data_IF_526346806178
#
_entry.id   IF_526346806178
#
_cell.length_a   1.000
_cell.length_b   1.000
_cell.length_c   1.000
_cell.angle_alpha   90.00
_cell.angle_beta   90.00
_cell.angle_gamma   90.00
#
_symmetry.space_group_name_H-M   'P 1'
#
loop_
_entity.id
_entity.type
_entity.pdbx_description
1 polymer ?
#
# COMPACT_ATOMS: atom_id res chain seq x y z
N UNK A 1 10.55 5.56 -6.87
CA UNK A 1 9.28 4.70 -6.81
C UNK A 1 8.80 4.43 -8.21
N UNK A 2 8.29 3.41 -8.28
CA UNK A 2 7.16 3.06 -9.54
C UNK A 2 6.15 3.80 -9.90
N UNK A 3 5.83 4.10 -10.67
CA UNK A 3 4.74 4.50 -11.54
C UNK A 3 3.42 4.30 -11.47
N UNK A 4 3.60 2.65 -10.51
CA UNK A 4 2.03 1.83 -9.82
C UNK A 4 2.19 2.19 -8.41
N UNK A 5 3.23 2.80 -7.82
CA UNK A 5 3.09 2.60 -6.98
C UNK A 5 2.00 3.68 -5.75
N UNK A 6 1.98 3.49 -4.56
CA UNK A 6 0.95 4.45 -4.37
C UNK A 6 2.13 5.05 -3.14
N UNK A 7 1.97 6.40 -2.51
CA UNK A 7 2.44 6.91 -1.44
C UNK A 7 1.35 7.96 -1.34
N UNK A 8 1.18 8.59 -0.21
CA UNK A 8 0.55 8.82 0.68
C UNK A 8 1.21 9.62 1.95
N UNK A 9 0.93 10.48 2.51
CA UNK A 9 1.40 11.73 3.83
C UNK A 9 -0.04 11.65 4.54
N UNK A 10 0.03 10.95 5.39
CA UNK A 10 -1.28 11.75 6.42
C UNK A 10 -1.05 12.25 7.46
N UNK A 11 -1.53 13.72 7.96
CA UNK A 11 -0.76 13.97 9.79
C UNK A 11 -1.87 13.01 10.68
N UNK A 12 -1.47 12.41 11.03
CA UNK A 12 -2.32 11.84 12.29
C UNK A 12 -1.88 12.29 13.14
N UNK A 13 -2.65 12.84 14.43
CA UNK A 13 -2.45 13.36 15.89
C UNK A 13 -2.52 12.33 17.12
N UNK A 14 -1.33 11.56 16.53
CA UNK A 14 -1.22 10.45 17.57
C UNK A 14 -1.31 10.84 18.85
N UNK A 15 -2.06 10.83 19.75
CA UNK A 15 -1.73 11.21 21.31
C UNK A 15 -0.71 10.30 22.30
N UNK A 16 -0.53 9.06 21.89
CA UNK A 16 0.09 7.63 22.79
C UNK A 16 0.52 6.96 21.43
N UNK A 17 1.68 6.65 21.44
CA UNK A 17 2.34 5.56 20.56
C UNK A 17 2.00 5.53 19.63
N UNK A 18 3.12 4.78 18.20
CA UNK A 18 2.64 4.28 17.21
C UNK A 18 1.72 2.97 17.17
N UNK A 19 1.66 2.59 18.36
CA UNK A 19 1.75 0.40 18.62
C UNK A 19 -0.07 0.63 18.08
N UNK A 20 -0.62 1.72 18.60
CA UNK A 20 -2.21 1.61 18.28
C UNK A 20 -2.60 1.26 16.39
N UNK A 21 -2.28 2.20 15.71
CA UNK A 21 -2.27 2.18 14.38
C UNK A 21 -1.69 0.46 14.16
N UNK A 22 -0.31 0.19 14.30
CA UNK A 22 0.57 -0.79 13.68
C UNK A 22 -0.74 -2.13 14.40
N UNK A 23 -1.29 -2.71 15.42
CA UNK A 23 -1.98 -3.01 15.86
C UNK A 23 -3.39 -3.59 14.88
N UNK A 24 -3.94 -1.99 14.75
CA UNK A 24 -5.13 -1.89 14.01
C UNK A 24 -4.92 -2.54 12.55
N UNK A 25 -3.90 -2.28 12.11
CA UNK A 25 -3.59 -2.64 10.31
C UNK A 25 -3.79 -4.16 10.77
N UNK A 26 -2.23 -4.35 11.75
CA UNK A 26 -2.46 -6.21 11.46
C UNK A 26 -3.77 -6.81 12.19
N UNK A 27 -4.54 -6.35 12.76
CA UNK A 27 -6.07 -7.21 13.08
C UNK A 27 -6.65 -6.96 11.75
N UNK A 28 -6.37 -5.35 10.73
CA UNK A 28 -7.59 -5.67 9.61
C UNK A 28 -7.15 -7.30 8.39
N UNK A 29 -5.72 -7.40 8.29
CA UNK A 29 -4.75 -8.08 7.90
C UNK A 29 -4.54 -9.22 8.18
N UNK A 30 -4.72 -9.75 9.54
CA UNK A 30 -4.70 -10.46 9.76
C UNK A 30 -5.78 -11.59 9.77
N UNK A 31 -6.87 -11.44 9.63
CA UNK A 31 -8.28 -11.72 10.16
C UNK A 31 -8.34 -12.81 8.85
N UNK A 32 -8.02 -13.00 7.93
CA UNK A 32 -7.51 -13.69 6.84
C UNK A 32 -7.05 -14.80 5.52
N UNK A 33 -5.82 -14.04 6.09
CA UNK A 33 -4.26 -14.64 5.44
C UNK A 33 -3.12 -14.87 5.95
N UNK A 34 -2.02 -15.86 5.57
CA UNK A 34 -0.74 -15.44 6.23
C UNK A 34 0.10 -14.44 5.25
N UNK A 35 -0.24 -13.73 5.96
CA UNK A 35 1.11 -11.90 5.47
C UNK A 35 1.98 -12.21 6.11
N UNK A 36 3.33 -11.90 5.30
CA UNK A 36 4.42 -11.80 6.47
C UNK A 36 4.29 -10.41 6.87
N UNK A 37 4.07 -10.35 8.04
CA UNK A 37 4.10 -8.91 8.89
C UNK A 37 5.09 -9.10 9.74
N UNK A 38 6.32 -7.69 9.65
CA UNK A 38 7.11 -7.28 10.16
C UNK A 38 6.70 -5.59 11.11
N UNK A 39 6.95 -5.92 12.11
CA UNK A 39 6.86 -4.69 12.77
C UNK A 39 7.95 -3.86 13.55
N UNK A 40 8.74 -3.40 13.22
CA UNK A 40 9.75 -2.89 13.82
C UNK A 40 9.25 -1.57 14.88
N UNK A 41 10.04 -0.81 15.82
CA UNK A 41 9.73 0.16 16.67
C UNK A 41 9.03 1.57 15.80
N UNK A 42 8.92 1.73 14.61
CA UNK A 42 8.28 2.46 13.90
C UNK A 42 8.28 2.34 12.78
N UNK A 43 8.20 1.29 12.39
CA UNK A 43 7.28 0.90 11.05
C UNK A 43 6.54 -0.38 11.13
N UNK A 44 5.86 -0.03 10.31
CA UNK A 44 5.44 -2.24 9.83
C UNK A 44 5.01 -1.49 8.54
N UNK A 45 5.35 -3.22 8.22
CA UNK A 45 5.80 -3.85 6.82
C UNK A 45 5.27 -4.86 6.73
N UNK A 46 4.16 -4.78 5.44
CA UNK A 46 3.32 -5.80 4.94
C UNK A 46 3.70 -6.13 3.70
N UNK A 47 4.31 -7.46 3.76
CA UNK A 47 4.61 -7.87 2.16
C UNK A 47 3.20 -8.88 1.54
N UNK A 48 3.11 -9.37 0.06
CA UNK A 48 2.33 -9.68 -1.05
C UNK A 48 1.04 -9.17 -0.36
N UNK A 49 0.33 -8.00 0.67
CA UNK A 49 -0.61 -7.85 0.66
C UNK A 49 -1.73 -7.03 -0.77
N UNK A 50 -3.42 -7.61 -0.80
CA UNK A 50 -4.30 -7.44 -1.68
C UNK A 50 -4.86 -6.18 -0.81
N UNK A 51 -4.84 -5.03 -1.38
CA UNK A 51 -5.22 -3.46 -1.01
C UNK A 51 -6.39 -3.78 -1.72
N UNK A 52 -7.68 -4.62 -1.64
CA UNK A 52 -9.13 -4.73 -2.42
C UNK A 52 -9.05 -4.35 -3.99
N UNK A 53 -7.56 -4.97 -4.05
CA UNK A 53 -6.53 -4.84 -6.03
C UNK A 53 -6.27 -6.43 -5.77
N UNK A 54 -6.29 -7.26 -7.15
CA UNK A 54 -6.17 -8.50 -7.19
C UNK A 54 -4.08 -8.50 -7.16
N UNK A 55 -3.60 -7.28 -7.67
CA UNK A 55 -2.43 -7.17 -7.38
C UNK A 55 -1.64 -6.85 -5.97
N UNK A 56 -0.49 -7.49 -5.78
CA UNK A 56 0.07 -7.73 -4.71
C UNK A 56 1.00 -6.77 -4.29
N UNK A 57 0.61 -5.90 -3.23
CA UNK A 57 1.65 -4.91 -2.69
C UNK A 57 2.64 -4.75 -1.89
N UNK A 58 3.46 -4.38 -1.62
CA UNK A 58 4.11 -4.07 0.21
C UNK A 58 3.80 -2.90 0.57
N UNK A 59 3.13 -3.19 1.47
CA UNK A 59 2.36 -2.01 2.57
C UNK A 59 3.56 -1.31 3.45
N UNK A 60 4.02 -0.17 3.42
CA UNK A 60 5.37 0.10 4.34
C UNK A 60 4.44 1.24 5.08
N UNK A 61 4.01 1.24 6.59
CA UNK A 61 4.18 2.31 7.10
C UNK A 61 4.70 2.97 8.29
N UNK A 62 5.41 4.29 7.86
CA UNK A 62 6.94 4.50 8.47
C UNK A 62 5.93 5.72 9.54
N UNK A 63 6.18 6.20 10.47
CA UNK A 63 6.06 6.86 11.49
C UNK A 63 6.63 8.27 11.87
N UNK A 64 6.78 9.04 11.22
CA UNK A 64 8.10 10.56 11.74
C UNK A 64 7.26 11.28 12.13
N UNK A 65 7.90 11.35 13.99
CA UNK A 65 7.55 12.41 14.96
C UNK A 65 8.18 13.59 14.68
N UNK A 66 7.67 14.81 14.24
CA UNK A 66 8.20 15.99 14.27
C UNK A 66 8.48 16.72 15.23
N UNK A 67 9.72 16.33 16.59
CA UNK A 67 9.67 17.39 17.60
C UNK A 67 9.37 18.62 17.68
N UNK A 68 9.42 19.34 16.67
CA UNK A 68 8.96 20.74 16.75
C UNK A 68 7.69 21.12 17.13
N UNK A 69 6.90 20.34 16.44
CA UNK A 69 5.27 20.25 15.66
C UNK A 69 4.05 19.80 16.65
N UNK A 70 4.35 18.92 17.58
CA UNK A 70 3.84 17.62 18.14
C UNK A 70 3.07 17.49 17.41
N UNK A 71 3.38 17.03 16.24
CA UNK A 71 2.45 16.32 15.32
C UNK A 71 3.08 15.08 14.69
N UNK A 72 2.66 14.50 14.37
CA UNK A 72 2.40 12.55 13.86
C UNK A 72 2.38 12.85 12.56
N UNK A 73 3.22 12.54 11.98
CA UNK A 73 2.82 12.25 10.50
C UNK A 73 3.11 10.63 9.86
N UNK A 74 2.25 10.06 9.17
CA UNK A 74 2.31 8.60 9.35
C UNK A 74 2.33 8.71 7.28
N UNK A 75 3.37 8.11 6.93
CA UNK A 75 3.66 7.94 5.78
C UNK A 75 3.47 6.72 4.97
N UNK A 76 2.53 6.35 4.30
CA UNK A 76 2.17 5.19 3.86
C UNK A 76 2.62 4.93 2.52
N UNK A 77 2.89 4.20 2.46
CA UNK A 77 4.28 3.26 0.86
C UNK A 77 3.11 2.06 0.73
N UNK A 78 3.30 1.78 -0.63
CA UNK A 78 2.41 0.85 -1.00
C UNK A 78 3.17 0.37 -2.20
N UNK A 79 4.72 -0.75 -1.91
CA UNK A 79 5.09 -1.14 -3.71
C UNK A 79 4.57 -1.65 -4.58
N UNK A 80 4.35 -1.50 -5.77
CA UNK A 80 3.65 -2.80 -6.81
C UNK A 80 5.44 -4.41 -6.38
N UNK A 81 4.50 -5.62 -6.05
CA UNK A 81 5.21 -6.31 -6.24
C UNK A 81 4.99 -7.44 -7.43
N UNK A 82 3.85 -7.22 -8.04
CA UNK A 82 3.89 -7.92 -9.29
C UNK A 82 4.19 -7.67 -10.36
N UNK A 83 5.17 -6.79 -9.79
CA UNK A 83 5.76 -6.83 -11.40
C UNK A 83 6.97 -7.57 -12.17
N UNK A 84 7.27 -8.83 -12.00
CA UNK A 84 7.61 -9.74 -13.03
C UNK A 84 6.45 -10.50 -13.77
N UNK A 85 5.27 -10.56 -13.05
CA UNK A 85 4.31 -11.40 -14.31
C UNK A 85 4.08 -9.91 -14.96
N UNK A 86 3.56 -8.83 -14.45
CA UNK A 86 3.54 -7.32 -15.69
C UNK A 86 4.28 -7.41 -16.68
N UNK A 87 5.91 -7.77 -16.62
CA UNK A 87 6.54 -7.70 -17.38
C UNK A 87 6.68 -8.73 -18.47
N UNK A 88 6.28 -9.90 -18.33
CA UNK A 88 5.60 -10.95 -18.94
C UNK A 88 4.79 -10.62 -19.99
N UNK A 89 3.73 -10.10 -19.36
CA UNK A 89 2.37 -9.39 -20.14
C UNK A 89 2.92 -8.49 -21.03
N UNK A 90 3.69 -7.74 -20.84
CA UNK A 90 4.11 -6.41 -21.82
C UNK A 90 5.74 -7.42 -22.73
N UNK A 91 5.99 -8.08 -22.21
CA UNK A 91 7.03 -8.76 -23.16
C UNK A 91 5.99 -9.48 -24.17
N UNK A 92 4.92 -10.32 -24.00
CA UNK A 92 3.94 -11.16 -24.69
C UNK A 92 3.32 -10.67 -25.61
N UNK A 93 2.60 -9.27 -25.52
CA UNK A 93 1.82 -8.03 -25.75
C UNK A 93 3.12 -7.52 -27.30
N UNK A 94 4.04 -7.31 -26.55
CA UNK A 94 4.75 -6.83 -27.74
C UNK A 94 5.57 -7.67 -28.78
N UNK A 95 5.15 -8.81 -28.67
CA UNK A 95 5.71 -10.10 -29.39
C UNK A 95 4.38 -10.52 -30.49
N UNK A 96 2.97 -10.42 -30.06
CA UNK A 96 1.99 -11.10 -30.36
C UNK A 96 0.99 -9.92 -31.22
N UNK A 97 1.10 -8.60 -30.48
CA UNK A 97 0.58 -7.21 -30.84
C UNK A 97 0.81 -6.39 -31.37
N UNK A 98 2.33 -6.26 -31.25
CA UNK A 98 2.91 -5.54 -31.59
C UNK A 98 2.70 -3.83 -31.21
N UNK A 99 2.92 -4.34 -29.70
CA UNK A 99 2.88 -3.59 -28.65
C UNK A 99 1.28 -2.69 -28.28
N UNK A 100 0.12 -3.16 -29.23
CA UNK A 100 -0.91 -3.13 -29.36
C UNK A 100 -1.45 -3.47 -27.67
N UNK A 101 -1.03 -4.56 -27.41
CA UNK A 101 -2.29 -5.00 -25.98
C UNK A 101 -1.12 -4.56 -24.87
N UNK A 102 -0.12 -3.94 -25.06
CA UNK A 102 0.35 -3.01 -23.77
C UNK A 102 -0.49 -2.25 -23.04
N UNK A 103 -1.66 -1.74 -23.99
CA UNK A 103 -3.01 -0.73 -23.23
C UNK A 103 -3.81 -1.35 -22.27
N UNK A 104 -4.37 -2.66 -22.63
CA UNK A 104 -4.98 -2.58 -21.31
C UNK A 104 -4.33 -3.34 -20.35
N UNK A 105 -3.16 -3.92 -20.83
CA UNK A 105 -2.24 -4.04 -19.61
C UNK A 105 -1.84 -3.10 -18.09
N UNK A 106 -1.52 -1.92 -18.99
CA UNK A 106 -1.35 -0.51 -18.61
C UNK A 106 -3.19 0.10 -17.70
N UNK A 107 -4.02 0.07 -18.37
CA UNK A 107 -4.81 0.45 -18.03
C UNK A 107 -5.67 -0.37 -16.52
N UNK A 108 -5.31 -1.52 -16.93
CA UNK A 108 -5.74 -2.48 -15.98
C UNK A 108 -4.57 -1.99 -14.28
N UNK A 109 -3.30 -1.87 -14.29
CA UNK A 109 -2.56 -1.56 -13.56
C UNK A 109 -2.89 0.01 -12.83
N UNK A 110 -3.35 0.99 -14.18
CA UNK A 110 -3.50 1.86 -13.01
C UNK A 110 -4.44 2.10 -12.06
N UNK A 111 -5.83 1.47 -12.69
CA UNK A 111 -7.24 0.94 -12.05
C UNK A 111 -7.13 0.30 -11.07
N UNK A 112 -6.19 -0.94 -10.82
CA UNK A 112 -5.64 -1.35 -9.42
C UNK A 112 -4.48 -0.85 -8.63
N UNK A 113 -4.44 0.39 -8.94
CA UNK A 113 -3.05 1.66 -7.95
C UNK A 113 -4.77 2.16 -7.60
N UNK A 114 -5.43 2.79 -8.55
CA UNK A 114 -6.63 3.77 -7.90
C UNK A 114 -7.56 3.23 -6.78
N UNK A 115 -7.53 1.49 -6.63
CA UNK A 115 -8.50 1.28 -5.84
C UNK A 115 -7.18 0.46 -4.63
N UNK A 116 -6.29 0.18 -4.88
CA UNK A 116 -5.43 0.17 -3.60
C UNK A 116 -4.84 1.41 -2.38
N UNK A 117 -4.65 2.69 -3.50
CA UNK A 117 -5.00 3.97 -2.40
C UNK A 117 -5.98 4.76 -2.39
N UNK A 118 -7.63 4.25 -2.84
CA UNK A 118 -9.04 4.18 -1.98
C UNK A 118 -8.88 3.05 -0.39
N UNK A 119 -8.57 1.91 -0.98
CA UNK A 119 -9.00 1.26 0.23
C UNK A 119 -8.09 1.46 1.52
N UNK A 120 -6.66 2.40 1.28
CA UNK A 120 -5.73 2.45 2.08
C UNK A 120 -6.46 3.57 3.10
N UNK A 121 -6.55 5.03 2.44
CA UNK A 121 -7.29 5.72 2.54
C UNK A 121 -8.60 5.89 3.55
N UNK A 122 -9.65 4.81 2.81
CA UNK A 122 -11.13 4.47 3.67
C UNK A 122 -10.23 3.59 5.28
N UNK A 123 -9.38 2.49 5.10
CA UNK A 123 -8.47 2.32 6.37
C UNK A 123 -8.24 3.18 7.40
N UNK A 124 -7.48 3.82 6.66
CA UNK A 124 -7.00 4.69 7.69
C UNK A 124 -8.10 6.28 8.03
N UNK A 125 -9.05 6.72 7.10
CA UNK A 125 -10.15 7.35 7.83
C UNK A 125 -11.13 6.73 8.91
N UNK A 126 -11.42 5.30 8.99
CA UNK A 126 -12.09 4.21 9.52
C UNK A 126 -11.19 4.21 11.31
N UNK A 127 -10.23 4.49 10.89
CA UNK A 127 -9.26 4.38 12.09
C UNK A 127 -9.35 5.68 12.84
N UNK A 128 -8.95 7.00 12.11
CA UNK A 128 -9.48 8.36 12.85
C UNK A 128 -10.78 8.27 13.46
N UNK A 129 -11.63 7.85 12.62
CA UNK A 129 -13.14 7.76 13.15
C UNK A 129 -13.14 6.96 14.59
N UNK A 130 -11.98 6.14 14.29
CA UNK A 130 -12.63 4.85 16.26
C UNK A 130 -11.88 5.64 17.13
N UNK A 131 -11.12 6.30 16.89
CA UNK A 131 -10.29 7.32 18.06
C UNK A 131 -11.17 8.91 18.59
#
# INVERSE_FOLDING_TARGET
>A
MGMFDVEFHENLNLKEGNSNLFEFFKKQFSKNKNYEIKIEKDSLNIEKLQLGSLLRYKLNITTSTNKKEKTSQAIITAELQDTLILTIFIVLAIAFTYGLGIIPIIMFTYFQKVKATKYLKELLENYKSTI
#
